data_IF_953378852486
#
_entry.id   IF_953378852486
#
_cell.length_a   1.000
_cell.length_b   1.000
_cell.length_c   1.000
_cell.angle_alpha   90.00
_cell.angle_beta   90.00
_cell.angle_gamma   90.00
#
_symmetry.space_group_name_H-M   'P 1'
#
loop_
_entity.id
_entity.type
_entity.pdbx_description
1 polymer ?
#
# COMPACT_ATOMS: atom_id res chain seq x y z
N UNK A 1 9.88 1.05 -8.62
CA UNK A 1 11.35 1.46 -8.55
C UNK A 1 11.59 2.04 -6.79
N UNK A 2 12.92 1.51 -6.77
CA UNK A 2 13.54 2.13 -5.39
C UNK A 2 14.57 3.43 -5.34
N UNK A 3 14.36 4.75 -4.68
CA UNK A 3 15.49 5.71 -5.37
C UNK A 3 15.59 5.96 -6.72
N UNK A 4 14.45 5.93 -7.50
CA UNK A 4 14.55 6.10 -9.34
C UNK A 4 15.06 4.82 -9.86
N UNK A 5 15.36 3.57 -9.66
CA UNK A 5 16.28 2.31 -9.75
C UNK A 5 14.95 1.50 -9.82
N UNK A 6 15.38 0.42 -10.71
CA UNK A 6 14.69 -0.54 -10.83
C UNK A 6 15.04 -1.67 -9.65
N UNK A 7 14.45 -2.16 -8.61
CA UNK A 7 14.75 -3.03 -7.39
C UNK A 7 14.86 -4.54 -8.07
N UNK A 8 15.81 -5.33 -8.25
CA UNK A 8 15.88 -6.61 -8.24
C UNK A 8 16.35 -7.46 -7.34
N UNK A 9 16.06 -8.76 -7.75
CA UNK A 9 16.14 -10.00 -6.42
C UNK A 9 17.65 -9.78 -5.79
N UNK A 10 18.85 -9.64 -6.93
CA UNK A 10 19.82 -9.52 -5.68
C UNK A 10 19.97 -7.85 -4.70
N UNK A 11 19.20 -6.92 -5.23
CA UNK A 11 18.86 -6.23 -3.71
C UNK A 11 18.66 -6.61 -2.94
N UNK A 12 17.48 -7.35 -2.65
CA UNK A 12 16.88 -7.75 -1.44
C UNK A 12 18.19 -7.87 -0.26
N UNK A 13 19.24 -8.83 -0.53
CA UNK A 13 20.10 -9.18 0.72
C UNK A 13 19.76 -9.49 1.78
N UNK A 14 20.00 -8.73 2.69
CA UNK A 14 19.85 -9.46 4.38
C UNK A 14 18.32 -8.57 4.28
N UNK A 15 17.28 -7.60 3.44
CA UNK A 15 16.11 -7.42 3.48
C UNK A 15 15.05 -8.30 3.92
N UNK A 16 14.05 -7.76 4.81
CA UNK A 16 13.00 -8.96 4.87
C UNK A 16 11.62 -8.28 4.27
N UNK A 17 11.55 -7.03 3.66
CA UNK A 17 10.52 -6.25 3.43
C UNK A 17 10.29 -5.12 3.07
N UNK A 18 9.69 -4.70 2.63
CA UNK A 18 9.64 -2.73 2.07
C UNK A 18 7.67 -2.53 2.29
N UNK A 19 7.85 -0.86 2.41
CA UNK A 19 6.74 -0.08 2.09
C UNK A 19 6.59 0.52 0.85
N UNK A 20 5.69 0.60 0.15
CA UNK A 20 4.94 1.30 -1.28
C UNK A 20 4.10 1.73 -1.39
N UNK A 21 3.78 2.97 -1.99
CA UNK A 21 3.25 3.42 -2.53
C UNK A 21 2.44 3.35 -4.19
N UNK A 22 1.15 2.85 -4.03
CA UNK A 22 1.23 2.89 -5.72
C UNK A 22 -0.01 3.79 -6.22
N UNK A 23 0.72 4.73 -7.34
CA UNK A 23 -0.59 5.34 -7.49
C UNK A 23 -1.11 5.61 -9.00
N UNK A 24 -2.60 5.53 -9.09
CA UNK A 24 -3.60 5.61 -10.15
C UNK A 24 -3.22 6.91 -11.36
N UNK A 25 -2.59 6.61 -12.50
CA UNK A 25 -2.51 8.01 -12.86
C UNK A 25 -3.64 8.87 -13.67
N UNK A 26 -4.19 7.61 -13.49
CA UNK A 26 -5.94 8.20 -14.27
C UNK A 26 -6.44 9.20 -13.31
N UNK A 27 -6.63 9.33 -12.29
CA UNK A 27 -7.49 10.22 -11.18
C UNK A 27 -6.44 10.36 -9.78
N UNK A 28 -5.46 10.36 -9.68
CA UNK A 28 -4.22 10.71 -8.63
C UNK A 28 -4.98 9.58 -7.59
N UNK A 29 -5.64 8.49 -7.35
CA UNK A 29 -5.55 7.70 -6.05
C UNK A 29 -5.08 6.83 -5.77
N UNK A 30 -4.18 6.58 -4.42
CA UNK A 30 -2.94 6.29 -4.08
C UNK A 30 -3.71 4.66 -2.95
N UNK A 31 -2.24 3.88 -2.61
CA UNK A 31 -2.37 2.80 -2.00
C UNK A 31 -1.02 2.97 -1.20
N UNK A 32 -1.20 2.69 0.01
CA UNK A 32 -0.10 2.52 0.52
C UNK A 32 0.33 1.04 1.20
N UNK A 33 0.92 0.38 1.10
CA UNK A 33 0.91 -1.02 1.28
C UNK A 33 2.43 -1.71 1.95
N UNK A 34 2.45 -2.91 2.10
CA UNK A 34 3.57 -3.69 3.19
C UNK A 34 3.46 -5.07 1.48
N UNK A 35 4.98 -5.56 1.44
CA UNK A 35 5.29 -6.58 1.25
C UNK A 35 6.16 -7.06 1.90
N UNK A 36 6.37 -8.83 1.98
CA UNK A 36 7.58 -9.28 2.40
C UNK A 36 8.23 -9.73 1.06
N UNK A 37 9.45 -9.77 1.02
CA UNK A 37 10.23 -10.55 0.02
C UNK A 37 10.38 -12.04 0.07
N UNK A 38 10.07 -12.82 1.33
CA UNK A 38 9.99 -13.75 1.58
C UNK A 38 8.72 -14.47 2.06
N UNK A 39 8.22 -15.58 1.36
CA UNK A 39 7.27 -16.37 1.78
C UNK A 39 7.36 -17.78 2.81
N UNK A 40 6.92 -18.12 3.55
CA UNK A 40 7.16 -19.49 4.14
C UNK A 40 6.18 -20.18 3.77
N UNK A 41 6.47 -21.51 3.40
CA UNK A 41 5.40 -22.28 2.58
C UNK A 41 5.75 -23.71 2.75
N UNK A 42 5.30 -24.79 3.08
CA UNK A 42 5.16 -26.20 3.78
C UNK A 42 5.25 -26.66 2.31
N UNK A 43 5.78 -27.10 1.80
CA UNK A 43 6.03 -27.83 0.11
C UNK A 43 4.78 -28.54 0.26
N UNK A 44 4.35 -29.11 -0.59
CA UNK A 44 3.77 -30.53 -1.04
C UNK A 44 4.59 -31.56 -0.50
N UNK A 45 4.32 -32.55 0.56
CA UNK A 45 4.53 -33.70 1.18
C UNK A 45 5.92 -33.89 2.02
N UNK A 46 6.40 -32.24 2.65
CA UNK A 46 6.58 -32.22 3.13
C UNK A 46 6.05 -31.53 4.95
N UNK A 47 6.89 -31.26 5.62
CA UNK A 47 6.39 -31.10 7.21
C UNK A 47 7.37 -29.73 7.51
N UNK A 48 8.47 -29.50 7.24
CA UNK A 48 8.49 -27.73 7.58
C UNK A 48 8.14 -27.28 6.97
N UNK A 49 8.26 -25.62 6.51
CA UNK A 49 8.32 -24.49 6.07
C UNK A 49 9.30 -24.18 5.43
N UNK A 50 9.69 -23.97 4.12
CA UNK A 50 10.65 -22.77 3.42
C UNK A 50 10.43 -22.29 3.00
N UNK A 51 11.51 -21.27 3.63
CA UNK A 51 11.87 -19.59 2.89
C UNK A 51 12.00 -20.04 1.63
N UNK A 52 10.93 -19.20 0.97
CA UNK A 52 11.04 -18.70 -0.82
C UNK A 52 10.95 -17.05 -1.40
N UNK A 53 11.53 -17.15 -2.18
CA UNK A 53 11.06 -15.46 -2.65
C UNK A 53 9.90 -15.35 -2.93
N UNK A 54 8.73 -14.21 -2.72
CA UNK A 54 7.42 -14.23 -2.78
C UNK A 54 7.18 -13.52 -3.88
N UNK A 55 6.07 -13.49 -4.32
CA UNK A 55 5.59 -12.54 -5.57
C UNK A 55 5.53 -11.13 -5.49
N UNK A 56 6.70 -10.39 -4.72
CA UNK A 56 6.69 -8.61 -4.35
C UNK A 56 7.19 -8.20 -6.05
N UNK A 57 7.67 -8.91 -6.98
CA UNK A 57 8.20 -8.17 -8.37
C UNK A 57 6.68 -7.80 -8.88
N UNK A 58 5.70 -8.81 -8.49
CA UNK A 58 3.97 -8.72 -9.72
C UNK A 58 2.99 -8.16 -8.58
N UNK A 59 3.68 -7.82 -7.31
CA UNK A 59 2.67 -7.71 -6.02
C UNK A 59 2.26 -6.09 -6.27
N UNK A 60 0.52 -5.78 -6.55
CA UNK A 60 0.21 -4.61 -6.21
C UNK A 60 -1.36 -4.20 -5.42
N UNK A 61 -0.69 -5.13 -4.02
CA UNK A 61 -1.19 -4.75 -2.90
C UNK A 61 -2.67 -5.87 -2.83
N UNK A 62 -3.63 -6.11 -2.15
CA UNK A 62 -4.39 -7.26 -2.05
C UNK A 62 -6.03 -6.18 -1.68
N UNK A 63 -6.01 -5.16 -1.55
CA UNK A 63 -7.16 -4.36 -1.63
C UNK A 63 -7.53 -4.90 -3.26
N UNK A 64 -9.50 -4.74 -2.79
CA UNK A 64 -9.98 -5.37 -3.85
C UNK A 64 -10.83 -4.19 -4.74
N UNK A 65 -10.60 -2.52 -4.14
CA UNK A 65 -11.40 -1.80 -4.67
C UNK A 65 -9.74 -1.16 -6.25
N UNK A 66 -8.74 -1.38 -5.22
CA UNK A 66 -7.39 -1.53 -6.41
C UNK A 66 -7.46 -2.32 -7.30
N UNK A 67 -7.55 -3.54 -7.14
CA UNK A 67 -7.44 -4.77 -8.16
C UNK A 67 -8.79 -4.43 -9.17
N UNK A 68 -9.70 -3.81 -9.32
CA UNK A 68 -10.87 -3.80 -9.65
C UNK A 68 -10.38 -2.72 -10.99
N UNK A 69 -9.42 -1.67 -10.15
CA UNK A 69 -9.15 -0.22 -11.14
C UNK A 69 -7.70 -0.61 -11.93
N UNK A 70 -6.88 -1.67 -11.38
CA UNK A 70 -5.97 -2.08 -12.23
C UNK A 70 -6.49 -2.38 -13.26
N UNK A 71 -7.66 -3.53 -13.61
CA UNK A 71 -8.26 -4.34 -14.42
C UNK A 71 -8.61 -3.27 -15.39
N UNK A 72 -9.35 -2.17 -14.81
CA UNK A 72 -10.41 -1.11 -15.34
C UNK A 72 -9.43 0.19 -16.52
N UNK A 73 -8.06 0.09 -15.28
CA UNK A 73 -7.73 1.33 -16.60
C UNK A 73 -6.43 1.15 -17.00
N UNK A 74 -5.97 -0.23 -16.98
CA UNK A 74 -4.92 -1.10 -17.41
C UNK A 74 -3.48 -0.80 -16.05
N UNK A 75 -2.76 -1.80 -15.98
CA UNK A 75 -1.55 -2.12 -15.21
C UNK A 75 -0.65 -0.74 -15.48
N UNK A 76 -0.34 -0.46 -16.61
CA UNK A 76 0.59 0.79 -17.15
C UNK A 76 0.18 2.05 -17.01
N UNK A 77 -0.94 2.33 -16.57
CA UNK A 77 -1.57 3.57 -15.71
C UNK A 77 -0.95 3.63 -14.05
N UNK A 78 -0.75 2.85 -13.86
CA UNK A 78 -0.31 2.28 -12.19
C UNK A 78 1.02 2.64 -12.00
N UNK A 79 1.76 3.16 -10.87
CA UNK A 79 3.06 3.16 -10.80
C UNK A 79 3.52 2.55 -9.48
N UNK A 80 4.34 2.11 -9.13
CA UNK A 80 4.64 1.56 -7.55
C UNK A 80 6.07 1.60 -7.24
N UNK A 81 6.36 2.89 -6.47
CA UNK A 81 7.63 3.18 -5.88
C UNK A 81 7.78 2.62 -4.40
N UNK A 82 8.68 1.75 -4.20
CA UNK A 82 9.14 1.76 -2.94
C UNK A 82 9.38 2.66 -2.08
N UNK A 83 9.15 2.60 -0.65
CA UNK A 83 9.42 3.57 -0.10
C UNK A 83 10.56 3.67 0.72
N UNK A 84 10.38 2.31 1.18
CA UNK A 84 11.52 1.99 2.18
C UNK A 84 11.95 0.67 2.73
N UNK A 85 12.68 0.17 2.96
CA UNK A 85 12.79 -1.14 2.60
C UNK A 85 14.04 -1.34 4.36
N UNK A 86 13.54 -2.98 4.87
CA UNK A 86 13.63 -3.28 6.31
C UNK A 86 13.81 -4.25 6.76
N UNK A 87 14.81 -4.45 7.50
CA UNK A 87 15.41 -6.08 8.02
C UNK A 87 14.77 -7.20 8.34
N UNK A 88 13.51 -6.88 9.36
CA UNK A 88 12.89 -7.65 9.58
C UNK A 88 11.60 -6.81 9.75
N UNK A 89 10.50 -8.32 10.18
CA UNK A 89 8.86 -7.92 9.98
C UNK A 89 8.30 -6.96 10.86
N UNK A 90 9.00 -6.44 12.14
CA UNK A 90 8.48 -5.78 12.98
C UNK A 90 8.69 -4.40 12.32
N UNK A 91 9.60 -4.20 11.64
CA UNK A 91 10.01 -3.02 11.35
C UNK A 91 9.61 -2.35 10.08
N UNK A 92 9.10 -3.35 9.22
CA UNK A 92 8.24 -3.27 7.91
C UNK A 92 6.98 -3.26 8.42
N UNK A 93 6.79 -3.76 9.23
CA UNK A 93 4.96 -3.35 10.18
C UNK A 93 4.83 -2.20 10.75
N UNK A 94 6.12 -1.47 11.38
CA UNK A 94 6.03 -0.48 11.77
C UNK A 94 5.91 0.31 10.72
N UNK A 95 6.46 0.95 9.72
CA UNK A 95 6.97 1.69 8.95
C UNK A 95 5.59 1.80 8.05
N UNK A 96 4.81 0.31 7.67
CA UNK A 96 3.57 0.62 7.25
C UNK A 96 2.82 1.63 7.66
N UNK A 97 2.48 1.15 8.79
CA UNK A 97 1.33 1.96 9.85
C UNK A 97 2.12 3.16 10.32
N UNK A 98 3.29 3.77 10.20
CA UNK A 98 3.18 5.30 10.76
C UNK A 98 3.25 6.03 8.85
N UNK A 99 3.51 5.25 7.71
CA UNK A 99 2.82 6.44 6.84
C UNK A 99 1.37 5.86 6.95
N UNK A 100 0.79 5.13 7.05
CA UNK A 100 -0.95 5.55 6.70
C UNK A 100 -1.18 6.48 8.10
N UNK A 101 -0.76 6.41 9.01
CA UNK A 101 -1.18 7.95 9.62
C UNK A 101 -0.48 8.97 9.34
N UNK A 102 0.89 8.93 9.00
CA UNK A 102 1.12 10.26 8.44
C UNK A 102 0.56 10.91 7.08
N UNK A 103 0.12 10.17 6.85
CA UNK A 103 -0.57 10.49 5.25
C UNK A 103 -1.63 10.63 5.03
N UNK A 104 -2.88 10.35 6.71
CA UNK A 104 -3.82 10.46 6.81
C UNK A 104 -4.86 9.84 5.28
N UNK A 105 -4.13 8.72 5.44
CA UNK A 105 -5.04 7.62 4.10
C UNK A 105 -6.62 7.49 4.26
N UNK A 106 -7.07 7.39 6.11
CA UNK A 106 -8.61 7.32 6.51
C UNK A 106 -10.07 8.69 5.96
N UNK A 107 -8.77 10.01 5.68
CA UNK A 107 -9.25 10.77 5.69
C UNK A 107 -9.28 11.69 4.69
N UNK A 108 -8.06 11.64 3.88
CA UNK A 108 -7.61 12.70 2.41
C UNK A 108 -8.50 12.41 1.70
N UNK A 109 -9.08 13.39 0.76
CA UNK A 109 -9.85 13.60 -0.02
C UNK A 109 -9.21 14.37 -1.55
N UNK A 110 -9.84 13.79 -2.51
CA UNK A 110 -9.11 14.16 -3.91
C UNK A 110 -10.24 15.84 -3.76
N UNK A 111 -9.87 16.52 -4.78
CA UNK A 111 -10.44 17.98 -5.63
C UNK A 111 -11.61 17.33 -5.42
N UNK A 112 -12.50 16.11 -5.88
CA UNK A 112 -13.91 15.63 -6.42
C UNK A 112 -14.71 15.22 -5.70
N UNK A 113 -13.76 15.38 -3.94
CA UNK A 113 -14.50 14.98 -3.03
C UNK A 113 -14.55 13.16 -2.79
N UNK A 114 -13.96 12.65 -3.59
CA UNK A 114 -13.39 11.13 -3.31
C UNK A 114 -12.61 11.10 -2.35
N UNK A 115 -12.64 9.63 -1.51
CA UNK A 115 -11.23 9.28 -0.65
C UNK A 115 -10.12 9.54 -1.80
N UNK A 116 -9.14 10.07 -1.46
CA UNK A 116 -7.57 10.27 -1.83
C UNK A 116 -6.67 8.98 -1.86
N UNK A 117 -7.03 7.70 -1.29
CA UNK A 117 -6.39 6.59 -0.92
C UNK A 117 -7.57 5.55 -1.43
N UNK A 118 -6.74 4.24 -1.82
CA UNK A 118 -7.71 2.84 -1.86
C UNK A 118 -7.61 2.38 -0.32
N UNK A 119 -6.80 2.82 0.04
CA UNK A 119 -6.85 1.95 1.86
C UNK A 119 -8.04 2.26 2.75
N UNK A 120 -8.77 1.29 3.12
CA UNK A 120 -10.22 1.44 3.09
C UNK A 120 -9.98 1.36 4.98
N UNK A 121 -9.05 0.74 5.71
CA UNK A 121 -8.71 0.79 6.92
C UNK A 121 -6.77 0.68 7.54
N UNK A 122 -6.79 0.80 9.13
CA UNK A 122 -5.88 0.47 9.58
C UNK A 122 -5.46 -0.23 10.66
N UNK A 123 -5.03 -1.19 10.61
CA UNK A 123 -4.66 -2.25 11.61
C UNK A 123 -5.56 -2.99 11.91
N UNK A 124 -6.97 -3.05 11.05
CA UNK A 124 -7.86 -3.57 10.67
C UNK A 124 -8.89 -3.36 12.00
N UNK A 125 -8.92 -2.13 12.49
CA UNK A 125 -8.87 -1.55 13.83
C UNK A 125 -9.78 0.26 13.78
N UNK A 126 -8.92 0.52 12.28
CA UNK A 126 -9.34 2.22 12.23
C UNK A 126 -9.76 2.29 10.84
N UNK A 127 -11.17 2.77 10.23
CA UNK A 127 -11.90 1.97 9.36
C UNK A 127 -12.53 3.23 8.42
N UNK A 128 -12.34 3.77 7.42
CA UNK A 128 -12.53 4.70 6.27
C UNK A 128 -14.06 5.23 6.84
N UNK A 129 -14.60 4.08 6.63
CA UNK A 129 -16.29 4.86 6.98
C UNK A 129 -16.82 5.39 7.94
N UNK A 130 -15.82 4.96 9.15
CA UNK A 130 -16.17 5.56 10.25
C UNK A 130 -15.07 7.44 10.62
N UNK A 131 -14.45 7.53 9.81
CA UNK A 131 -13.77 8.89 9.68
C UNK A 131 -13.35 9.69 8.46
N UNK A 132 -14.29 9.50 7.39
CA UNK A 132 -13.95 9.55 6.50
C UNK A 132 -14.70 10.66 5.90
N UNK A 133 -14.69 11.97 6.24
CA UNK A 133 -15.72 13.56 5.86
C UNK A 133 -15.64 13.90 4.16
N UNK A 134 -16.24 13.54 3.01
CA UNK A 134 -16.14 14.07 2.39
C UNK A 134 -16.06 15.80 1.98
N UNK A 135 -15.63 16.77 1.62
CA UNK A 135 -15.08 18.04 1.74
C UNK A 135 -16.55 18.69 1.01
N UNK A 136 -17.41 19.37 1.65
CA UNK A 136 -18.74 19.75 0.97
C UNK A 136 -18.12 20.80 -0.05
N UNK A 137 -19.08 21.19 -1.01
CA UNK A 137 -18.84 22.31 -2.28
C UNK A 137 -19.01 23.33 -1.00
N UNK A 138 -19.38 24.30 -0.25
CA UNK A 138 -19.37 24.85 0.34
C UNK A 138 -18.64 24.78 1.28
N UNK A 139 -17.01 25.30 1.07
CA UNK A 139 -16.08 25.02 2.25
C UNK A 139 -15.69 25.90 3.25
N UNK A 140 -16.98 27.03 3.31
CA UNK A 140 -16.44 28.46 4.33
C UNK A 140 -16.80 28.22 5.74
N UNK A 141 -16.72 27.05 5.99
CA UNK A 141 -17.15 26.94 7.61
C UNK A 141 -16.35 25.76 8.16
N UNK A 142 -15.26 25.89 8.50
CA UNK A 142 -14.41 24.84 9.07
C UNK A 142 -15.27 23.85 9.96
N UNK A 143 -14.93 22.57 9.98
CA UNK A 143 -16.06 21.56 10.82
C UNK A 143 -15.20 21.66 12.06
N UNK A 144 -15.69 21.11 12.97
CA UNK A 144 -16.14 21.27 14.89
C UNK A 144 -15.00 22.44 15.66
N UNK A 145 -15.34 24.00 14.56
CA UNK A 145 -15.40 25.32 15.30
C UNK A 145 -16.55 25.47 15.95
#
# INVERSE_FOLDING_TARGET
KYQGKVFESEDIQDNFGFVYLITNKINSKQYIGRKYFWAFRTPKGKKRKVKQESDWKKYYGSCPELKEDIIKYGRENFVRVVLSIHQTKGKTNYEETRQLFVNNVLTESLDNGDPAFYNSNILSRYFRKDYYEPIANDQSLPKGS
#
